data_IF_418508106349
#
_entry.id   IF_418508106349
#
_cell.length_a   1.000
_cell.length_b   1.000
_cell.length_c   1.000
_cell.angle_alpha   90.00
_cell.angle_beta   90.00
_cell.angle_gamma   90.00
#
_symmetry.space_group_name_H-M   'P 1'
#
loop_
_entity.id
_entity.type
_entity.pdbx_description
1 polymer ?
#
# COMPACT_ATOMS: atom_id res chain seq x y z
N UNK A 1 17.57 18.38 14.62
CA UNK A 1 16.90 18.23 13.78
C UNK A 1 16.70 16.89 13.30
N UNK A 2 15.75 16.19 13.67
CA UNK A 2 15.21 14.62 13.48
C UNK A 2 14.54 15.32 12.23
N UNK A 3 14.88 14.69 11.11
CA UNK A 3 14.36 14.65 9.79
C UNK A 3 13.92 13.61 9.72
N UNK A 4 13.46 12.68 10.51
CA UNK A 4 12.85 11.27 10.53
C UNK A 4 11.56 11.21 9.96
N UNK A 5 11.37 10.20 8.62
CA UNK A 5 9.97 10.15 8.19
C UNK A 5 9.90 9.28 8.89
N UNK A 6 8.69 8.89 9.34
CA UNK A 6 8.01 7.59 10.05
C UNK A 6 7.66 6.70 9.07
N UNK A 7 6.97 6.84 7.65
CA UNK A 7 7.08 6.08 7.14
C UNK A 7 8.01 5.12 6.14
N UNK A 8 9.28 6.40 5.53
CA UNK A 8 10.58 5.53 5.93
C UNK A 8 11.22 4.54 6.65
N UNK A 9 11.06 4.63 7.91
CA UNK A 9 11.56 4.03 8.62
C UNK A 9 10.61 2.74 9.31
N UNK A 10 9.30 3.04 9.21
CA UNK A 10 8.22 2.06 8.88
C UNK A 10 8.79 0.76 7.88
N UNK A 11 8.72 1.16 6.93
CA UNK A 11 9.21 0.61 5.74
C UNK A 11 10.92 -0.38 5.74
N UNK A 12 11.90 0.06 6.59
CA UNK A 12 12.96 -0.16 6.15
C UNK A 12 12.86 -0.96 7.90
N UNK A 13 12.07 -0.96 8.78
CA UNK A 13 11.88 -1.83 9.54
C UNK A 13 11.14 -3.34 9.04
N UNK A 14 10.16 -2.81 7.99
CA UNK A 14 9.82 -4.15 7.28
C UNK A 14 10.48 -4.91 6.02
N UNK A 15 11.50 -4.43 6.00
CA UNK A 15 12.88 -4.53 5.37
C UNK A 15 14.00 -5.59 6.45
N UNK A 16 13.87 -5.00 7.34
CA UNK A 16 15.17 -5.71 8.22
C UNK A 16 14.38 -6.82 8.88
N UNK A 17 13.09 -6.41 9.70
CA UNK A 17 12.81 -7.65 10.14
C UNK A 17 11.90 -8.86 9.72
N UNK A 18 11.79 -8.71 8.36
CA UNK A 18 11.42 -10.05 7.15
C UNK A 18 12.55 -11.05 7.49
N UNK A 19 11.53 -12.09 7.57
CA UNK A 19 12.13 -13.84 7.79
C UNK A 19 13.08 -13.87 6.90
N UNK A 20 13.28 -13.47 5.74
CA UNK A 20 13.85 -13.97 4.56
C UNK A 20 15.60 -12.77 4.71
N UNK A 21 15.45 -11.81 5.14
CA UNK A 21 16.33 -10.79 5.44
C UNK A 21 17.59 -11.34 5.51
N UNK A 22 18.96 -11.70 4.93
CA UNK A 22 20.13 -12.20 5.42
C UNK A 22 20.65 -11.31 6.86
N UNK A 23 21.27 -12.10 7.09
CA UNK A 23 22.49 -11.78 8.44
C UNK A 23 23.62 -11.16 7.32
N UNK A 24 24.04 -11.28 6.38
CA UNK A 24 24.75 -10.75 5.30
C UNK A 24 24.78 -10.69 3.61
N UNK A 25 25.19 -10.30 3.02
CA UNK A 25 25.36 -10.11 1.59
C UNK A 25 26.78 -10.43 1.52
N UNK A 26 26.68 -11.42 0.51
CA UNK A 26 28.12 -12.00 -0.18
C UNK A 26 28.40 -11.01 -1.14
N UNK A 27 27.63 -10.35 -1.91
CA UNK A 27 28.02 -9.17 -2.99
C UNK A 27 27.36 -8.25 -3.12
N UNK A 28 27.73 -7.15 -3.69
CA UNK A 28 26.46 -6.01 -3.95
C UNK A 28 25.75 -6.46 -4.87
N UNK A 29 26.19 -7.66 -5.93
CA UNK A 29 25.04 -8.07 -6.79
C UNK A 29 24.70 -8.67 -6.12
N UNK A 30 24.19 -9.60 -5.18
CA UNK A 30 23.41 -10.51 -4.27
C UNK A 30 22.72 -9.59 -3.37
N UNK A 31 22.59 -8.50 -2.96
CA UNK A 31 22.04 -7.51 -2.41
C UNK A 31 21.04 -6.44 -3.46
N UNK A 32 21.68 -6.37 -4.39
CA UNK A 32 20.52 -5.83 -5.73
C UNK A 32 19.48 -6.71 -5.69
N UNK A 33 19.82 -8.39 -6.01
CA UNK A 33 19.06 -9.28 -6.61
C UNK A 33 18.04 -9.18 -5.44
N UNK A 34 18.20 -9.67 -3.97
CA UNK A 34 17.30 -9.51 -2.94
C UNK A 34 16.67 -8.18 -2.76
N UNK A 35 16.98 -7.18 -2.82
CA UNK A 35 16.36 -5.66 -2.94
C UNK A 35 15.22 -5.98 -3.33
N UNK A 36 15.61 -6.17 -5.44
CA UNK A 36 15.04 -6.17 -6.16
C UNK A 36 13.33 -7.49 -6.19
N UNK A 37 13.62 -8.04 -5.57
CA UNK A 37 13.01 -9.68 -5.40
C UNK A 37 12.08 -9.17 -4.30
N UNK A 38 12.12 -8.36 -2.88
CA UNK A 38 11.96 -7.52 -2.02
C UNK A 38 10.82 -6.77 -2.30
N UNK A 39 11.54 -5.90 -2.72
CA UNK A 39 10.72 -4.87 -3.27
C UNK A 39 9.26 -5.33 -4.03
N UNK A 40 9.74 -6.16 -5.19
CA UNK A 40 8.22 -6.82 -5.88
C UNK A 40 7.31 -7.35 -5.23
N UNK A 41 7.93 -8.26 -4.16
CA UNK A 41 6.52 -8.85 -3.20
C UNK A 41 6.20 -7.99 -1.91
N UNK A 42 6.97 -6.73 -2.09
CA UNK A 42 6.09 -5.48 -1.01
C UNK A 42 5.37 -4.78 -1.94
N UNK A 43 5.05 -4.81 -2.89
CA UNK A 43 4.26 -3.35 -3.66
C UNK A 43 3.74 -4.38 -4.28
N UNK A 44 3.55 -5.38 -4.26
CA UNK A 44 2.11 -6.11 -5.34
C UNK A 44 1.99 -7.31 -5.08
N UNK A 45 2.21 -8.28 -3.50
CA UNK A 45 2.51 -9.65 -3.25
C UNK A 45 1.76 -9.62 -1.96
N UNK A 46 2.16 -8.51 -0.96
CA UNK A 46 1.99 -8.31 0.50
C UNK A 46 0.63 -7.82 0.91
N UNK A 47 -0.34 -8.10 1.59
CA UNK A 47 -1.10 -7.55 1.71
C UNK A 47 -0.99 -6.31 3.16
N UNK A 48 -1.33 -5.31 2.86
CA UNK A 48 -0.86 -4.42 4.48
C UNK A 48 -2.15 -3.98 5.15
N UNK A 49 -2.09 -4.46 6.34
CA UNK A 49 -3.16 -3.97 7.49
C UNK A 49 -3.33 -2.67 7.29
N UNK A 50 -2.52 -1.76 7.70
CA UNK A 50 -2.83 -0.46 7.63
C UNK A 50 -3.37 0.17 6.20
N UNK A 51 -3.23 -0.19 5.34
CA UNK A 51 -3.93 0.19 4.14
C UNK A 51 -4.91 -0.63 3.38
N UNK A 52 -6.00 -1.45 4.46
CA UNK A 52 -7.31 -1.82 4.05
C UNK A 52 -6.74 -3.47 3.73
N UNK A 53 -5.82 -3.96 3.69
CA UNK A 53 -5.40 -5.10 3.49
C UNK A 53 -4.85 -5.47 1.58
N UNK A 54 -4.72 -3.90 0.92
CA UNK A 54 -4.27 -3.51 0.21
C UNK A 54 -2.71 -3.52 0.07
N UNK A 55 -2.26 -4.06 -1.30
CA UNK A 55 -0.81 -3.54 -1.80
C UNK A 55 -1.09 -2.32 -2.32
N UNK A 56 0.64 -1.94 -1.95
CA UNK A 56 1.16 -0.38 -2.43
C UNK A 56 0.56 -0.13 -3.46
N UNK A 57 0.98 -1.22 -4.23
CA UNK A 57 0.48 -0.75 -6.35
C UNK A 57 -0.94 -0.80 -5.94
N UNK A 58 -2.22 -1.51 -5.57
CA UNK A 58 -3.44 -0.98 -5.15
C UNK A 58 -3.55 -0.06 -5.32
N UNK A 59 -3.15 1.03 -3.93
CA UNK A 59 -3.27 2.04 -3.16
C UNK A 59 -2.65 3.06 -4.99
N UNK A 60 -1.48 2.64 -4.91
CA UNK A 60 -0.78 3.76 -5.81
C UNK A 60 -1.48 4.03 -7.33
N UNK A 61 -2.06 2.83 -8.04
CA UNK A 61 -2.74 2.99 -9.03
C UNK A 61 -4.37 3.16 -8.97
N UNK A 62 -4.73 3.72 -7.97
CA UNK A 62 -6.18 3.55 -7.46
C UNK A 62 -7.14 2.91 -7.33
N UNK A 63 -6.81 1.49 -7.50
CA UNK A 63 -7.82 -0.09 -7.59
C UNK A 63 -8.30 -0.47 -6.25
N UNK A 64 -7.68 0.08 -5.05
CA UNK A 64 -7.94 0.01 -3.91
C UNK A 64 -9.83 0.16 -3.68
N UNK A 65 -10.33 1.20 -4.42
CA UNK A 65 -11.96 1.49 -4.38
C UNK A 65 -12.77 -0.12 -5.03
N UNK A 66 -12.27 -0.55 -6.19
CA UNK A 66 -12.81 -1.43 -6.82
C UNK A 66 -12.63 -2.71 -5.85
N UNK A 67 -11.13 -3.01 -5.37
CA UNK A 67 -11.21 -4.00 -4.61
C UNK A 67 -12.03 -4.04 -3.53
N UNK A 68 -12.07 -2.89 -2.83
CA UNK A 68 -13.36 -3.07 -1.78
C UNK A 68 -14.68 -3.34 -1.92
N UNK A 69 -15.25 -3.13 -3.11
CA UNK A 69 -16.49 -3.32 -3.85
C UNK A 69 -16.60 -4.99 -3.49
N UNK A 70 -15.05 -5.45 -4.62
CA UNK A 70 -15.17 -7.24 -4.75
C UNK A 70 -15.18 -7.81 -3.42
N UNK A 71 -14.64 -7.56 -2.25
CA UNK A 71 -14.31 -7.99 -1.16
C UNK A 71 -15.85 -7.84 -0.13
N UNK A 72 -16.12 -6.81 -0.55
CA UNK A 72 -17.64 -6.58 -0.08
C UNK A 72 -18.77 -7.65 -0.66
N UNK A 73 -18.84 -7.77 -1.55
CA UNK A 73 -19.88 -8.50 -2.71
C UNK A 73 -19.27 -10.38 -2.25
N UNK A 74 -18.35 -10.57 -2.08
CA UNK A 74 -17.73 -12.15 -1.81
C UNK A 74 -18.06 -12.44 -0.52
N UNK A 75 -17.89 -11.16 0.89
CA UNK A 75 -18.23 -11.09 2.21
C UNK A 75 -20.07 -11.65 2.18
N UNK A 76 -20.44 -10.74 1.35
CA UNK A 76 -22.25 -10.86 1.53
C UNK A 76 -22.29 -11.86 0.99
N UNK A 77 -21.92 -12.61 -0.01
CA UNK A 77 -22.32 -14.39 -0.32
C UNK A 77 -22.15 -15.03 0.52
N UNK A 78 -20.60 -15.09 1.22
CA UNK A 78 -20.51 -15.79 2.14
C UNK A 78 -21.51 -15.53 3.21
N UNK A 79 -21.67 -14.59 3.60
CA UNK A 79 -22.71 -14.30 4.76
C UNK A 79 -24.24 -15.17 4.21
N UNK A 80 -24.83 -14.96 3.30
CA UNK A 80 -26.03 -15.50 2.67
C UNK A 80 -25.84 -16.94 2.84
N UNK A 81 -24.84 -17.76 2.01
CA UNK A 81 -24.47 -19.13 2.23
C UNK A 81 -24.06 -19.77 3.13
N UNK A 82 -23.72 -19.18 4.68
CA UNK A 82 -23.62 -19.67 6.01
C UNK A 82 -23.59 -19.02 6.95
N UNK A 83 -25.18 -18.12 7.24
CA UNK A 83 -25.89 -17.28 7.94
C UNK A 83 -25.05 -17.92 9.35
N UNK A 84 -24.75 -18.71 9.96
CA UNK A 84 -24.72 -19.67 10.81
C UNK A 84 -23.51 -19.27 11.24
N UNK A 85 -22.35 -18.37 10.31
CA UNK A 85 -21.28 -18.40 11.05
C UNK A 85 -20.41 -17.32 11.47
N UNK A 86 -21.91 -16.66 10.76
CA UNK A 86 -21.20 -14.70 10.90
C UNK A 86 -22.41 -14.25 11.60
N UNK A 87 -21.91 -13.30 12.93
CA UNK A 87 -22.44 -12.52 14.07
C UNK A 87 -22.73 -11.12 13.46
N UNK A 88 -22.30 -10.78 12.10
CA UNK A 88 -22.73 -9.25 11.68
C UNK A 88 -22.78 -9.39 10.11
N UNK A 89 -23.14 -8.58 9.76
CA UNK A 89 -23.13 -7.91 8.31
C UNK A 89 -23.02 -7.13 7.43
N UNK A 90 -21.89 -6.64 8.29
CA UNK A 90 -21.12 -5.38 8.51
C UNK A 90 -19.93 -5.50 8.00
N UNK A 91 -19.44 -5.06 7.06
CA UNK A 91 -17.67 -5.00 6.56
C UNK A 91 -17.11 -4.92 7.77
N UNK A 92 -15.85 -5.84 7.69
CA UNK A 92 -14.61 -5.14 9.09
C UNK A 92 -13.99 -4.21 8.90
N UNK A 93 -13.85 -3.54 9.52
CA UNK A 93 -13.24 -2.47 9.72
C UNK A 93 -11.53 -2.20 9.49
N UNK A 94 -11.40 -3.30 9.39
CA UNK A 94 -9.74 -3.25 8.72
C UNK A 94 -9.88 -3.59 7.44
N UNK A 95 -10.73 -3.35 6.72
CA UNK A 95 -11.02 -3.33 4.91
C UNK A 95 -10.84 -1.69 4.75
N UNK A 96 -11.14 -0.79 5.90
CA UNK A 96 -11.56 0.54 5.57
C UNK A 96 -9.65 1.23 5.05
N UNK A 97 -9.88 1.73 4.09
CA UNK A 97 -8.38 2.64 3.55
C UNK A 97 -8.37 3.54 4.10
N UNK A 98 -7.22 3.91 4.55
CA UNK A 98 -7.27 5.41 5.90
C UNK A 98 -7.35 6.51 4.48
N UNK A 99 -7.61 7.75 4.94
CA UNK A 99 -7.22 8.73 4.73
C UNK A 99 -5.61 9.14 4.05
N UNK A 100 -5.91 10.20 3.28
CA UNK A 100 -4.61 10.79 2.63
C UNK A 100 -3.92 10.99 3.69
N UNK A 101 -2.23 10.60 3.90
CA UNK A 101 -1.43 11.39 4.66
C UNK A 101 -0.11 12.21 3.48
N UNK A 102 0.79 12.97 4.50
CA UNK A 102 1.89 13.67 3.46
C UNK A 102 3.05 13.42 4.54
N UNK A 103 4.37 13.29 3.94
CA UNK A 103 5.47 13.65 4.36
C UNK A 103 5.58 15.30 4.66
N UNK A 104 5.35 15.63 3.32
CA UNK A 104 5.40 17.04 2.90
C UNK A 104 4.29 17.31 2.71
N UNK A 105 3.32 17.84 3.48
CA UNK A 105 1.68 18.47 2.74
C UNK A 105 2.21 19.70 1.49
N UNK A 106 1.76 19.34 0.59
CA UNK A 106 1.76 20.33 -0.41
C UNK A 106 0.69 21.90 -0.08
N UNK A 107 1.81 22.91 -0.26
CA UNK A 107 0.92 24.19 0.02
C UNK A 107 -0.35 23.85 -0.59
N UNK A 108 -1.44 24.37 -0.78
CA UNK A 108 -2.50 24.29 -1.41
C UNK A 108 -2.45 25.53 -2.05
N UNK A 109 -1.84 25.60 -3.50
CA UNK A 109 -1.64 26.39 -4.73
C UNK A 109 -2.43 26.87 -5.40
N UNK A 110 -3.82 27.95 -5.26
CA UNK A 110 -4.98 28.07 -5.94
C UNK A 110 -4.44 27.49 -7.64
N UNK A 111 -5.94 26.86 -7.63
CA UNK A 111 -5.58 26.32 -9.27
C UNK A 111 -5.41 27.36 -10.56
N UNK A 112 -4.41 27.71 -10.50
CA UNK A 112 -3.90 29.07 -11.68
C UNK A 112 -3.57 28.07 -12.80
N UNK A 113 -4.16 28.02 -13.60
CA UNK A 113 -3.92 28.05 -15.22
C UNK A 113 -2.58 27.12 -15.59
N UNK A 114 -2.93 25.87 -16.26
CA UNK A 114 -2.08 25.29 -17.09
C UNK A 114 -1.55 26.00 -17.91
N UNK A 115 -0.28 26.35 -18.27
CA UNK A 115 0.33 26.93 -19.76
C UNK A 115 0.34 26.07 -20.50
N UNK A 116 -0.20 26.67 -21.72
CA UNK A 116 -0.35 25.23 -22.65
C UNK A 116 0.82 24.61 -23.18
N UNK A 117 0.95 23.68 -24.08
CA UNK A 117 1.95 23.08 -24.48
C UNK A 117 2.58 23.88 -25.47
N UNK A 118 4.17 23.87 -24.92
CA UNK A 118 4.93 24.41 -26.18
C UNK A 118 5.27 23.36 -26.78
N UNK A 119 4.82 23.05 -28.28
CA UNK A 119 5.46 22.60 -29.27
C UNK A 119 6.75 23.29 -29.45
N UNK A 120 7.84 22.41 -29.79
CA UNK A 120 8.87 22.92 -30.20
C UNK A 120 9.59 22.22 -31.60
N UNK A 121 9.49 22.63 -32.30
CA UNK A 121 9.87 22.09 -33.76
C UNK A 121 11.07 22.21 -34.11
#
# INVERSE_FOLDING_TARGET
MSNDNPYSESWFKTLKFAPVFPERFESVGQARAFMAEFVEGYNHTHRHIGIGLNTPADVHYGLAAAKAAERSATLALARAQNPERFSSNLDPKILALPGTTWINKPTEQEAGEEPAPKLAA
#
